data_IF_002103591054
#
_entry.id   IF_002103591054
#
_cell.length_a   1.000
_cell.length_b   1.000
_cell.length_c   1.000
_cell.angle_alpha   90.00
_cell.angle_beta   90.00
_cell.angle_gamma   90.00
#
_symmetry.space_group_name_H-M   'P 1'
#
loop_
_entity.id
_entity.type
_entity.pdbx_description
1 polymer ?
#
# COMPACT_ATOMS: atom_id res chain seq x y z
N UNK A 1 37.17 -4.63 17.59
CA UNK A 1 36.04 -4.97 17.76
C UNK A 1 35.27 -4.15 18.53
N UNK A 2 34.03 -3.47 17.78
CA UNK A 2 33.50 -2.54 18.02
C UNK A 2 32.79 -2.70 19.52
N UNK A 3 32.45 -1.52 20.42
CA UNK A 3 32.28 -1.27 21.48
C UNK A 3 29.92 -2.07 21.57
N UNK A 4 29.53 -2.00 20.52
CA UNK A 4 28.67 -1.84 19.83
C UNK A 4 28.14 -3.64 19.80
N UNK A 5 29.41 -4.70 19.74
CA UNK A 5 29.14 -5.83 19.38
C UNK A 5 28.68 -6.89 20.97
N UNK A 6 28.91 -6.09 21.98
CA UNK A 6 28.76 -6.59 23.10
C UNK A 6 27.75 -7.08 24.04
N UNK A 7 26.61 -5.93 23.13
CA UNK A 7 25.37 -6.06 24.35
C UNK A 7 24.58 -6.50 23.25
N UNK A 8 23.30 -7.93 24.18
CA UNK A 8 22.44 -8.56 22.97
C UNK A 8 21.29 -7.43 23.49
N UNK A 9 21.29 -6.68 22.88
CA UNK A 9 20.35 -5.51 23.34
C UNK A 9 18.57 -5.98 23.10
N UNK A 10 17.90 -5.69 23.82
CA UNK A 10 16.70 -6.61 23.58
C UNK A 10 15.31 -6.42 22.64
N UNK A 11 15.01 -7.15 21.60
CA UNK A 11 14.10 -6.75 20.61
C UNK A 11 13.40 -5.56 20.88
N UNK A 12 13.36 -4.72 19.88
CA UNK A 12 12.79 -3.15 20.23
C UNK A 12 11.77 -3.06 18.84
N UNK A 13 10.69 -3.24 18.73
CA UNK A 13 9.77 -3.14 18.16
C UNK A 13 9.75 -1.83 17.70
N UNK A 14 9.34 -1.71 16.83
CA UNK A 14 9.25 0.63 16.44
C UNK A 14 8.02 1.13 16.83
N UNK A 15 6.77 0.23 17.25
CA UNK A 15 5.42 0.50 17.51
C UNK A 15 5.83 0.78 19.28
N UNK A 16 6.94 -0.50 19.90
CA UNK A 16 7.08 -0.20 21.58
C UNK A 16 7.83 0.87 21.76
N UNK A 17 8.77 1.43 21.06
CA UNK A 17 9.59 3.09 21.52
C UNK A 17 8.74 3.85 21.62
N UNK A 18 9.34 4.49 22.86
CA UNK A 18 9.02 5.57 23.75
C UNK A 18 9.78 7.19 23.01
N UNK A 19 9.89 8.30 23.50
CA UNK A 19 10.78 9.30 23.43
C UNK A 19 11.49 9.20 24.83
N UNK A 20 12.92 9.25 24.18
CA UNK A 20 14.14 9.38 25.34
C UNK A 20 14.34 7.66 24.77
N UNK A 21 14.02 6.41 24.77
CA UNK A 21 14.60 5.52 24.19
C UNK A 21 15.97 5.67 23.53
N UNK A 22 17.05 4.83 24.10
CA UNK A 22 17.82 4.88 23.14
C UNK A 22 17.76 2.79 22.51
N UNK A 23 18.59 3.02 20.91
CA UNK A 23 18.03 1.83 20.24
C UNK A 23 19.16 1.36 19.82
N UNK A 24 19.38 -0.05 19.86
CA UNK A 24 20.52 -0.66 19.28
C UNK A 24 19.72 -1.74 18.26
N UNK A 25 19.18 -2.01 17.42
CA UNK A 25 18.34 -3.09 16.89
C UNK A 25 18.27 -3.04 15.47
N UNK A 26 17.73 -4.09 14.79
CA UNK A 26 17.17 -3.76 13.35
C UNK A 26 16.23 -3.25 12.73
N UNK A 27 16.39 -2.53 11.95
CA UNK A 27 15.25 -2.03 11.66
C UNK A 27 15.34 -1.99 9.93
N UNK A 28 14.53 -2.47 8.75
CA UNK A 28 14.64 -1.86 7.34
C UNK A 28 14.29 -0.80 7.29
N UNK A 29 15.57 -0.50 5.80
CA UNK A 29 15.36 1.22 6.07
C UNK A 29 14.13 1.08 4.16
N UNK A 30 12.75 1.99 4.40
CA UNK A 30 12.04 1.43 3.24
C UNK A 30 12.16 2.72 2.49
N UNK A 31 12.65 3.80 2.94
CA UNK A 31 13.09 5.32 2.24
C UNK A 31 14.57 5.37 2.62
N UNK A 32 15.09 6.54 1.87
CA UNK A 32 16.63 7.25 2.34
C UNK A 32 16.41 8.21 1.12
N UNK A 33 16.98 9.37 2.00
CA UNK A 33 16.55 10.48 0.64
C UNK A 33 17.70 11.96 1.32
N UNK A 34 18.61 12.20 0.85
CA UNK A 34 19.57 13.31 1.19
C UNK A 34 18.68 14.58 0.85
N UNK A 35 18.99 15.71 2.11
CA UNK A 35 18.00 16.64 1.87
C UNK A 35 19.10 17.68 2.54
N UNK A 36 19.28 19.23 2.56
CA UNK A 36 19.78 19.99 2.79
C UNK A 36 18.91 20.89 4.35
N UNK A 37 19.28 21.13 5.50
CA UNK A 37 19.01 22.24 6.15
C UNK A 37 18.55 23.20 6.36
N UNK A 38 18.11 24.11 6.58
CA UNK A 38 18.58 25.60 6.30
C UNK A 38 19.25 26.12 6.09
N UNK A 39 20.35 26.11 6.86
CA UNK A 39 21.56 26.66 6.75
C UNK A 39 22.90 25.96 5.70
N UNK A 40 22.05 24.97 4.71
CA UNK A 40 22.90 24.30 3.87
C UNK A 40 23.76 22.92 3.78
N UNK A 41 23.39 22.54 5.44
CA UNK A 41 24.23 21.11 5.89
C UNK A 41 23.38 20.26 4.91
N UNK A 42 23.93 19.13 4.79
CA UNK A 42 22.98 17.58 4.04
C UNK A 42 23.41 16.68 5.54
N UNK A 43 21.77 16.30 5.47
CA UNK A 43 21.06 15.58 6.40
C UNK A 43 20.49 14.17 5.00
N UNK A 44 20.81 12.96 6.01
CA UNK A 44 19.55 12.12 5.14
C UNK A 44 18.09 11.86 5.98
N UNK A 45 17.39 11.64 5.65
CA UNK A 45 16.06 11.68 5.60
C UNK A 45 15.69 9.91 5.43
N UNK A 46 15.26 9.32 6.64
CA UNK A 46 14.65 7.92 6.56
C UNK A 46 13.53 7.50 6.71
N UNK A 47 12.92 6.46 6.44
CA UNK A 47 11.94 6.08 6.95
C UNK A 47 12.12 4.28 7.20
N UNK A 48 12.23 4.57 8.97
CA UNK A 48 12.70 2.58 9.42
C UNK A 48 11.24 2.04 9.17
N UNK A 49 11.53 0.58 9.35
CA UNK A 49 10.55 -0.70 8.90
C UNK A 49 10.49 -1.48 9.81
N UNK A 50 9.54 -1.83 10.25
CA UNK A 50 9.44 -3.69 10.76
C UNK A 50 8.18 -3.92 10.44
N UNK A 51 7.81 -5.15 11.31
CA UNK A 51 6.14 -5.61 10.60
C UNK A 51 5.11 -5.05 12.12
N UNK A 52 5.87 -3.88 12.81
CA UNK A 52 4.89 -3.30 13.61
C UNK A 52 4.67 -1.76 13.14
N UNK A 53 4.60 -1.36 12.08
CA UNK A 53 4.86 -0.02 11.75
C UNK A 53 6.10 0.92 10.60
N UNK A 54 5.57 1.70 11.13
CA UNK A 54 6.78 2.77 10.36
C UNK A 54 7.26 4.16 10.97
N UNK A 55 8.33 4.51 11.38
CA UNK A 55 9.18 5.45 11.69
C UNK A 55 9.83 6.38 10.99
N UNK A 56 9.99 7.81 10.71
CA UNK A 56 10.95 8.75 10.50
C UNK A 56 11.87 8.80 11.24
N UNK A 57 13.31 9.00 10.56
CA UNK A 57 14.54 8.78 11.46
C UNK A 57 15.47 9.94 10.44
N UNK A 58 16.35 10.37 11.39
CA UNK A 58 17.38 11.78 10.27
C UNK A 58 18.60 11.08 11.27
N UNK A 59 19.42 11.08 9.90
CA UNK A 59 20.90 10.90 10.25
C UNK A 59 21.57 12.75 10.06
N UNK A 60 21.68 13.03 10.63
CA UNK A 60 22.14 14.68 10.60
C UNK A 60 24.07 14.42 10.04
N UNK A 61 24.65 13.70 11.06
CA UNK A 61 26.06 14.02 10.72
C UNK A 61 26.28 12.57 9.67
N UNK A 62 27.12 13.22 9.11
CA UNK A 62 28.33 12.24 8.21
C UNK A 62 27.21 11.63 7.00
N UNK A 63 26.47 12.97 7.04
CA UNK A 63 25.31 12.36 5.51
C UNK A 63 25.74 11.73 4.92
N UNK A 64 26.63 12.02 3.91
CA UNK A 64 27.55 11.60 2.83
C UNK A 64 28.05 10.30 2.62
N UNK A 65 28.56 10.07 3.84
CA UNK A 65 29.08 8.68 4.06
C UNK A 65 28.06 7.45 4.53
N UNK A 66 27.26 8.12 5.23
CA UNK A 66 25.86 7.13 5.08
C UNK A 66 24.87 6.86 4.17
N UNK A 67 25.16 8.31 3.27
CA UNK A 67 24.12 7.79 1.93
C UNK A 67 24.92 6.69 0.73
N UNK A 68 26.49 6.75 1.18
CA UNK A 68 26.89 5.56 0.20
C UNK A 68 26.97 4.43 0.73
N UNK A 69 26.76 3.96 1.92
CA UNK A 69 26.61 2.49 2.71
C UNK A 69 24.64 2.38 2.68
N UNK A 70 23.70 3.08 3.26
CA UNK A 70 22.55 2.91 3.25
C UNK A 70 21.58 2.56 1.95
N UNK A 71 20.59 1.60 1.61
CA UNK A 71 20.17 1.38 0.48
C UNK A 71 18.35 1.21 0.72
N UNK A 72 17.62 1.81 0.37
CA UNK A 72 16.28 1.11 0.85
C UNK A 72 15.95 -0.01 0.41
N UNK A 73 14.62 -0.90 1.30
CA UNK A 73 14.89 -2.35 0.93
C UNK A 73 15.64 -3.48 1.96
N UNK A 74 16.77 -2.85 2.34
CA UNK A 74 17.61 -3.67 2.95
C UNK A 74 17.43 -3.56 4.70
N UNK A 75 17.79 -4.18 5.13
CA UNK A 75 18.23 -4.33 6.63
C UNK A 75 19.39 -4.14 7.26
N UNK A 76 19.26 -2.84 8.28
CA UNK A 76 20.23 -2.49 8.76
C UNK A 76 20.14 -2.75 10.47
N UNK A 77 21.59 -2.58 11.21
CA UNK A 77 21.82 -2.52 12.29
C UNK A 77 21.78 -0.99 12.60
N UNK A 78 20.76 -0.25 13.18
CA UNK A 78 21.07 0.98 13.57
C UNK A 78 20.42 1.19 15.20
N UNK A 79 21.41 2.26 15.51
CA UNK A 79 21.91 3.01 16.48
C UNK A 79 21.41 4.42 16.46
N UNK A 80 20.59 4.58 17.68
CA UNK A 80 20.12 6.32 18.25
C UNK A 80 19.18 6.29 18.72
N UNK A 81 18.47 7.72 19.00
CA UNK A 81 17.52 7.71 19.80
C UNK A 81 16.02 8.43 19.74
N UNK A 82 15.59 8.04 20.56
CA UNK A 82 13.70 8.23 19.65
C UNK A 82 13.42 9.60 20.06
N UNK A 83 13.30 10.17 19.26
CA UNK A 83 12.72 11.81 20.01
C UNK A 83 11.20 12.14 19.75
N UNK A 84 10.37 12.97 20.58
CA UNK A 84 9.43 13.87 19.64
C UNK A 84 9.44 14.87 19.44
N UNK A 85 9.26 14.76 18.01
CA UNK A 85 9.30 15.92 17.09
C UNK A 85 7.87 16.98 16.43
N UNK A 86 7.54 17.76 17.32
CA UNK A 86 6.22 18.05 16.76
C UNK A 86 5.29 16.95 17.14
N UNK A 87 5.24 16.64 17.79
CA UNK A 87 3.99 15.40 18.42
C UNK A 87 4.11 13.90 17.35
N UNK A 88 5.48 14.03 16.55
CA UNK A 88 5.46 12.44 16.40
C UNK A 88 6.91 11.96 16.81
N UNK A 89 6.92 10.54 17.21
CA UNK A 89 8.08 9.66 17.36
C UNK A 89 8.49 9.98 15.76
N UNK A 90 10.31 10.46 16.48
CA UNK A 90 11.22 10.28 15.30
C UNK A 90 12.75 9.79 15.77
N UNK A 91 13.24 8.66 15.15
CA UNK A 91 14.63 8.44 15.57
C UNK A 91 15.63 9.53 14.92
N UNK A 92 16.63 9.99 16.30
CA UNK A 92 17.74 10.54 15.64
C UNK A 92 18.86 9.16 15.60
N UNK A 93 19.41 8.98 14.42
CA UNK A 93 20.12 7.74 14.47
C UNK A 93 21.52 8.03 14.23
N UNK A 94 22.73 7.34 15.39
CA UNK A 94 23.84 7.81 15.44
C UNK A 94 25.09 6.97 14.45
N UNK A 95 24.38 5.66 14.49
CA UNK A 95 25.26 4.83 13.46
C UNK A 95 24.20 3.71 13.02
N UNK A 96 24.55 2.74 11.81
CA UNK A 96 24.10 2.17 11.47
C UNK A 96 25.32 0.99 10.17
N UNK A 97 25.06 0.16 10.40
CA UNK A 97 25.89 -1.20 9.58
C UNK A 97 24.82 -1.60 8.97
N UNK A 98 25.32 -2.39 8.04
CA UNK A 98 24.92 -3.36 7.41
C UNK A 98 24.73 -5.20 8.15
N UNK A 99 23.56 -5.51 7.69
CA UNK A 99 23.59 -7.25 8.43
C UNK A 99 24.36 -7.76 7.99
N UNK A 100 25.27 -8.63 8.81
CA UNK A 100 26.24 -9.77 8.57
C UNK A 100 26.06 -11.39 9.26
N UNK A 101 26.66 -11.88 8.37
CA UNK A 101 26.35 -13.21 9.00
C UNK A 101 26.28 -13.80 10.39
N UNK A 102 26.79 -13.12 11.21
CA UNK A 102 27.00 -12.92 12.84
C UNK A 102 25.81 -12.29 13.19
N UNK A 103 25.14 -11.63 12.48
CA UNK A 103 23.48 -11.07 12.96
C UNK A 103 22.72 -12.42 13.37
N UNK A 104 22.71 -13.40 14.35
CA UNK A 104 21.72 -14.41 14.51
C UNK A 104 20.29 -14.17 14.67
N UNK A 105 20.22 -13.05 15.49
CA UNK A 105 18.97 -12.23 16.23
C UNK A 105 18.35 -11.52 15.36
N UNK A 106 19.06 -11.47 13.98
CA UNK A 106 18.24 -10.92 13.02
C UNK A 106 16.84 -11.66 12.55
N UNK A 107 15.52 -11.54 13.05
CA UNK A 107 15.07 -12.24 12.41
C UNK A 107 14.40 -11.65 10.74
N UNK A 108 14.67 -11.89 9.89
CA UNK A 108 13.58 -10.87 8.59
C UNK A 108 12.48 -10.93 8.24
N UNK A 109 12.19 -11.78 8.96
CA UNK A 109 10.54 -12.15 9.15
C UNK A 109 10.08 -11.16 9.83
N UNK A 110 10.31 -10.34 10.33
CA UNK A 110 10.20 -9.49 11.60
C UNK A 110 10.20 -7.97 10.67
N UNK A 111 11.11 -8.33 9.38
CA UNK A 111 11.19 -6.90 8.32
C UNK A 111 10.49 -7.27 6.91
N UNK A 112 9.46 -8.17 7.11
CA UNK A 112 8.54 -8.45 5.50
C UNK A 112 7.56 -7.62 5.89
N UNK A 113 7.09 -6.71 4.96
CA UNK A 113 5.78 -6.46 4.46
C UNK A 113 4.75 -7.51 4.76
N UNK A 114 4.40 -8.27 5.62
CA UNK A 114 3.52 -9.54 5.82
C UNK A 114 2.07 -8.63 5.78
N UNK A 115 0.86 -8.61 4.85
CA UNK A 115 -0.35 -8.79 5.57
C UNK A 115 -0.16 -9.17 7.54
N UNK A 116 -1.10 -7.83 8.03
CA UNK A 116 -1.63 -8.12 9.25
C UNK A 116 -2.96 -9.22 9.25
N UNK A 117 -3.13 -9.56 8.01
CA UNK A 117 -4.61 -10.31 7.98
C UNK A 117 -4.51 -11.52 7.42
N UNK A 118 -4.97 -12.71 7.43
CA UNK A 118 -4.74 -13.96 6.91
C UNK A 118 -5.40 -13.84 5.23
N UNK A 119 -3.92 -13.33 4.53
CA UNK A 119 -4.24 -13.01 3.59
C UNK A 119 -5.05 -13.93 2.04
N UNK A 120 -4.64 -15.53 2.65
CA UNK A 120 -5.02 -16.38 1.68
C UNK A 120 -6.51 -16.49 1.92
N UNK A 121 -6.95 -16.42 3.06
CA UNK A 121 -8.28 -16.66 3.72
C UNK A 121 -8.87 -15.55 3.10
N UNK A 122 -8.09 -14.37 3.15
CA UNK A 122 -9.35 -13.05 2.16
C UNK A 122 -9.51 -13.37 0.73
N UNK A 123 -8.20 -13.75 0.44
CA UNK A 123 -8.23 -14.37 -1.13
C UNK A 123 -9.51 -15.38 -1.41
N UNK A 124 -9.40 -16.33 -0.97
CA UNK A 124 -10.79 -17.76 -1.30
C UNK A 124 -11.93 -16.90 -0.98
N UNK A 125 -12.03 -16.09 0.31
CA UNK A 125 -13.46 -15.24 0.28
C UNK A 125 -13.75 -14.27 -0.66
N UNK A 126 -12.86 -13.87 -1.30
CA UNK A 126 -13.42 -12.93 -2.61
C UNK A 126 -13.14 -13.35 -3.94
N UNK A 127 -12.99 -14.69 -3.69
CA UNK A 127 -13.24 -15.78 -5.13
C UNK A 127 -14.90 -16.59 -4.64
N UNK A 128 -14.64 -17.03 -3.85
CA UNK A 128 -16.02 -17.25 -3.41
C UNK A 128 -17.16 -16.28 -3.82
N UNK A 129 -17.06 -15.13 -3.14
CA UNK A 129 -17.95 -14.04 -3.35
C UNK A 129 -18.38 -13.96 -4.42
N UNK A 130 -17.44 -13.55 -5.45
CA UNK A 130 -17.60 -13.75 -6.74
C UNK A 130 -18.25 -15.06 -7.78
N UNK A 131 -18.12 -15.79 -7.45
CA UNK A 131 -18.48 -17.34 -7.43
C UNK A 131 -19.82 -17.48 -7.23
N UNK A 132 -20.06 -16.81 -5.96
CA UNK A 132 -21.82 -16.72 -5.66
C UNK A 132 -22.55 -16.08 -6.19
N UNK A 133 -21.84 -15.15 -7.04
CA UNK A 133 -23.34 -13.64 -7.51
C UNK A 133 -22.69 -13.63 -9.36
N UNK A 134 -21.67 -14.65 -9.76
CA UNK A 134 -22.08 -14.40 -11.17
C UNK A 134 -22.61 -15.54 -11.56
N UNK A 135 -23.24 -14.99 -12.57
CA UNK A 135 -24.10 -16.38 -13.65
C UNK A 135 -23.87 -16.27 -14.83
N UNK A 136 -23.30 -14.90 -15.81
CA UNK A 136 -23.01 -15.38 -17.35
C UNK A 136 -21.63 -15.86 -17.18
N UNK A 137 -21.99 -16.91 -18.17
CA UNK A 137 -20.81 -17.89 -18.37
C UNK A 137 -19.19 -16.92 -18.71
N UNK A 138 -19.00 -16.03 -19.66
CA UNK A 138 -18.46 -15.68 -19.88
C UNK A 138 -17.41 -14.74 -18.68
N UNK A 139 -17.98 -14.17 -17.89
CA UNK A 139 -17.66 -13.36 -16.67
C UNK A 139 -17.10 -14.19 -15.86
N UNK A 140 -17.24 -15.60 -16.01
CA UNK A 140 -16.93 -16.56 -14.96
C UNK A 140 -15.85 -17.45 -15.41
N UNK A 141 -15.70 -17.55 -16.63
CA UNK A 141 -14.46 -17.86 -17.21
C UNK A 141 -13.38 -16.96 -17.08
N UNK A 142 -13.72 -15.37 -17.06
CA UNK A 142 -12.36 -14.33 -16.75
C UNK A 142 -12.49 -14.50 -15.57
N UNK A 143 -13.27 -14.67 -15.02
CA UNK A 143 -12.67 -14.45 -13.11
C UNK A 143 -12.03 -15.91 -12.65
N UNK A 144 -12.16 -17.15 -13.52
CA UNK A 144 -11.71 -18.24 -13.22
C UNK A 144 -10.05 -17.98 -13.73
N UNK A 145 -9.89 -17.62 -14.77
CA UNK A 145 -8.59 -17.25 -15.68
C UNK A 145 -7.63 -16.24 -14.75
N UNK A 146 -8.32 -14.93 -14.32
CA UNK A 146 -7.83 -13.91 -13.57
C UNK A 146 -7.11 -14.58 -12.06
N UNK A 147 -7.86 -15.44 -11.61
CA UNK A 147 -7.59 -16.11 -10.09
C UNK A 147 -6.82 -17.27 -10.66
N UNK A 148 -6.34 -17.48 -11.70
CA UNK A 148 -5.12 -18.57 -12.16
C UNK A 148 -4.34 -17.82 -12.32
N UNK A 149 -4.16 -16.73 -12.76
CA UNK A 149 -3.33 -15.60 -13.32
C UNK A 149 -2.37 -14.42 -12.31
N UNK A 150 -3.70 -14.13 -11.43
CA UNK A 150 -2.74 -12.92 -11.12
C UNK A 150 -3.71 -13.27 -9.45
N UNK A 151 -4.21 -13.96 -9.09
CA UNK A 151 -4.61 -15.01 -7.88
C UNK A 151 -3.17 -14.11 -6.82
N UNK A 152 -2.30 -14.99 -7.25
CA UNK A 152 -1.22 -15.24 -6.17
C UNK A 152 -0.17 -13.61 -6.24
N UNK A 153 -0.40 -13.34 -7.28
CA UNK A 153 -0.04 -11.35 -6.96
C UNK A 153 -0.37 -9.90 -6.65
N UNK A 154 -1.94 -10.35 -6.40
CA UNK A 154 -3.50 -9.96 -5.90
C UNK A 154 -3.21 -9.95 -4.24
N UNK A 155 -2.80 -11.34 -4.14
CA UNK A 155 -2.62 -11.16 -2.85
C UNK A 155 -1.54 -11.03 -1.68
N UNK A 156 -0.43 -10.43 -2.38
CA UNK A 156 0.54 -9.66 -1.95
C UNK A 156 0.72 -8.23 -2.03
N UNK A 157 -0.23 -7.47 -3.13
CA UNK A 157 0.21 -6.23 -3.64
C UNK A 157 -0.37 -5.19 -3.08
N UNK A 158 0.38 -4.24 -3.25
CA UNK A 158 0.35 -3.06 -2.32
C UNK A 158 -0.75 -2.24 -3.05
N UNK A 159 -1.92 -1.73 -2.44
CA UNK A 159 -3.05 -0.56 -2.50
C UNK A 159 -2.24 0.85 -3.26
N UNK A 160 -1.58 1.00 -3.02
CA UNK A 160 -0.42 2.26 -3.07
C UNK A 160 0.77 2.39 -2.35
N UNK A 161 1.56 3.35 -2.69
CA UNK A 161 2.62 3.70 -2.25
C UNK A 161 3.32 4.06 -0.57
N UNK A 162 2.39 5.16 -0.47
CA UNK A 162 2.24 6.09 1.08
C UNK A 162 1.08 6.47 1.53
N UNK A 163 -0.34 6.62 0.93
CA UNK A 163 -1.58 6.82 1.22
C UNK A 163 -2.57 5.26 1.56
N UNK A 164 -3.41 5.33 1.84
CA UNK A 164 -4.63 4.24 2.10
C UNK A 164 -4.10 2.47 1.37
N UNK A 165 -4.01 1.67 2.12
CA UNK A 165 -3.74 0.48 1.60
C UNK A 165 -2.00 0.27 1.62
N UNK A 166 -1.09 0.81 1.80
CA UNK A 166 -0.14 0.90 1.31
C UNK A 166 0.92 0.04 2.21
N UNK A 167 0.46 -1.15 2.38
CA UNK A 167 0.91 -2.28 2.66
C UNK A 167 0.98 -3.82 2.18
N UNK A 168 1.36 -4.75 2.24
CA UNK A 168 1.37 -6.17 1.31
C UNK A 168 -0.16 -6.74 1.66
N UNK A 169 -1.00 -6.99 0.62
CA UNK A 169 -2.22 -7.15 0.17
C UNK A 169 -3.25 -6.43 0.17
N UNK A 170 -2.93 -4.73 0.78
CA UNK A 170 -3.62 -3.56 0.91
C UNK A 170 -4.26 -3.91 -0.46
N UNK A 171 -4.21 -4.07 -1.49
CA UNK A 171 -5.09 -4.24 -2.42
C UNK A 171 -6.07 -5.17 -2.83
N UNK A 172 -5.68 -6.65 -2.38
CA UNK A 172 -6.57 -7.07 -2.00
C UNK A 172 -7.86 -7.09 -0.95
N UNK A 173 -7.26 -6.27 -0.07
CA UNK A 173 -8.02 -6.15 1.33
C UNK A 173 -9.22 -4.55 0.41
N UNK A 174 -8.31 -3.69 -0.09
CA UNK A 174 -9.37 -2.31 -1.32
C UNK A 174 -10.69 -3.49 -1.76
N UNK A 175 -9.76 -4.78 -2.75
CA UNK A 175 -10.81 -4.71 -4.02
C UNK A 175 -11.78 -5.59 -3.58
N UNK A 176 -11.70 -6.49 -1.92
CA UNK A 176 -12.80 -7.28 -1.54
C UNK A 176 -13.43 -6.17 -0.52
N UNK A 177 -12.98 -5.04 -0.20
CA UNK A 177 -14.38 -4.03 0.54
C UNK A 177 -15.16 -3.40 -0.70
N UNK A 178 -14.10 -3.04 -1.55
CA UNK A 178 -15.31 -2.73 -3.51
C UNK A 178 -16.49 -3.75 -3.56
N UNK A 179 -15.99 -5.01 -3.53
CA UNK A 179 -17.14 -5.90 -3.53
C UNK A 179 -17.83 -6.29 -2.89
N UNK A 180 -18.03 -6.04 -1.57
CA UNK A 180 -18.50 -6.27 -0.70
C UNK A 180 -20.11 -5.28 -0.73
N UNK A 181 -19.47 -4.02 -1.19
CA UNK A 181 -20.26 -2.74 -1.01
C UNK A 181 -20.64 -2.38 -2.46
N UNK A 182 -20.21 -2.97 -3.70
CA UNK A 182 -20.84 -3.32 -4.96
C UNK A 182 -22.14 -4.50 -4.40
N UNK A 183 -22.15 -5.46 -3.91
CA UNK A 183 -23.35 -6.39 -3.51
C UNK A 183 -24.35 -5.65 -2.41
N UNK A 184 -23.55 -4.59 -1.92
CA UNK A 184 -24.95 -4.10 -0.91
C UNK A 184 -25.50 -2.74 -1.43
N UNK A 185 -25.24 -2.51 -2.26
CA UNK A 185 -25.51 -0.62 -3.17
C UNK A 185 -26.14 -0.90 -4.27
N UNK A 186 -25.44 -1.46 -5.36
CA UNK A 186 -26.08 -1.90 -6.71
C UNK A 186 -27.10 -1.94 -7.11
N UNK A 187 -27.73 -3.35 -5.95
CA UNK A 187 -29.26 -3.57 -6.29
C UNK A 187 -30.10 -2.36 -5.76
N UNK A 188 -29.77 -1.46 -4.85
CA UNK A 188 -31.02 -0.41 -4.72
C UNK A 188 -31.27 0.19 -5.74
N UNK A 189 -30.15 0.42 -6.86
CA UNK A 189 -30.46 1.71 -7.76
C UNK A 189 -30.57 0.53 -9.07
N UNK A 190 -30.77 -0.94 -8.69
CA UNK A 190 -30.52 -1.68 -9.92
C UNK A 190 -29.74 -1.95 -11.61
N UNK A 191 -29.05 -1.88 -11.03
CA UNK A 191 -27.68 -1.88 -11.90
C UNK A 191 -27.12 -2.74 -11.77
N UNK A 192 -26.37 -3.27 -13.02
CA UNK A 192 -25.96 -4.84 -13.48
C UNK A 192 -24.73 -4.86 -12.09
N UNK A 193 -24.95 -5.92 -11.32
CA UNK A 193 -23.89 -6.36 -10.38
C UNK A 193 -22.83 -7.07 -10.68
N UNK A 194 -22.82 -7.82 -11.98
CA UNK A 194 -22.17 -8.64 -12.15
C UNK A 194 -20.75 -8.05 -13.14
N UNK A 195 -21.62 -7.02 -13.91
CA UNK A 195 -20.56 -6.23 -14.07
C UNK A 195 -19.94 -5.20 -13.67
N UNK A 196 -20.28 -4.80 -12.61
CA UNK A 196 -19.52 -4.19 -11.29
C UNK A 196 -18.72 -4.86 -10.65
N UNK A 197 -18.77 -5.82 -9.97
CA UNK A 197 -18.12 -6.73 -9.55
C UNK A 197 -17.04 -7.25 -10.36
N UNK A 198 -16.88 -7.85 -11.49
CA UNK A 198 -15.52 -7.57 -12.77
C UNK A 198 -14.99 -6.73 -12.62
N UNK A 199 -15.63 -5.58 -12.75
CA UNK A 199 -14.59 -4.11 -12.35
C UNK A 199 -14.33 -3.87 -11.91
N UNK A 200 -14.99 -3.61 -10.09
CA UNK A 200 -14.29 -3.69 -8.69
C UNK A 200 -13.07 -4.75 -9.18
N UNK A 201 -12.81 -5.82 -9.51
CA UNK A 201 -11.31 -7.15 -9.62
C UNK A 201 -10.59 -6.24 -10.25
N UNK A 202 -10.97 -5.59 -11.82
CA UNK A 202 -9.56 -5.35 -12.68
C UNK A 202 -9.62 -3.93 -12.45
N UNK A 203 -10.30 -3.14 -11.65
CA UNK A 203 -9.99 -1.20 -12.01
C UNK A 203 -8.32 -1.24 -11.44
N UNK A 204 -8.08 -1.94 -10.59
CA UNK A 204 -6.75 -1.74 -9.96
C UNK A 204 -5.37 -2.72 -9.99
N UNK A 205 -6.44 -3.90 -10.98
CA UNK A 205 -5.00 -4.93 -10.74
C UNK A 205 -3.62 -4.77 -11.58
N UNK A 206 -3.69 -3.44 -12.38
CA UNK A 206 -2.67 -2.90 -12.92
C UNK A 206 -1.35 -2.67 -12.08
N UNK A 207 -1.85 -2.28 -10.95
CA UNK A 207 -1.20 -1.99 -9.32
C UNK A 207 0.41 -2.97 -9.10
N UNK A 208 -0.20 -4.25 -9.71
CA UNK A 208 0.87 -5.53 -9.20
C UNK A 208 1.72 -5.77 -10.32
N UNK A 209 1.70 -5.09 -11.13
CA UNK A 209 2.76 -4.57 -11.79
C UNK A 209 3.39 -3.54 -12.00
N UNK A 210 2.40 -2.16 -11.89
CA UNK A 210 3.29 -1.10 -11.33
C UNK A 210 4.16 -0.99 -10.52
N UNK A 211 4.18 -1.59 -9.10
CA UNK A 211 5.22 -1.99 -8.34
C UNK A 211 5.87 -2.96 -8.43
N UNK A 212 6.97 -3.20 -7.86
CA UNK A 212 8.14 -3.80 -7.74
C UNK A 212 8.09 -3.68 -6.35
N UNK A 213 7.94 -4.81 -5.34
CA UNK A 213 7.86 -4.58 -3.95
C UNK A 213 9.32 -5.30 -2.80
N UNK A 214 9.96 -5.78 -4.38
CA UNK A 214 11.18 -6.09 -3.30
C UNK A 214 12.37 -6.07 -4.40
N UNK A 215 13.84 -5.05 -3.78
CA UNK A 215 13.77 -5.10 -2.27
C UNK A 215 13.36 -4.05 -1.47
N UNK A 216 12.76 -3.34 -2.53
CA UNK A 216 11.45 -1.93 -1.89
C UNK A 216 10.72 -1.73 -2.55
N UNK A 217 9.27 -1.16 -1.75
CA UNK A 217 8.57 -0.43 -3.07
C UNK A 217 9.07 0.25 -3.84
N UNK A 218 9.36 -0.23 -5.35
CA UNK A 218 9.44 0.92 -6.59
C UNK A 218 8.42 1.23 -7.76
N UNK A 219 8.49 2.13 -8.41
CA UNK A 219 7.72 2.57 -9.10
C UNK A 219 8.66 1.66 -10.74
N UNK A 220 8.05 0.12 -11.04
CA UNK A 220 8.75 0.12 -12.59
C UNK A 220 8.45 0.94 -13.63
N UNK A 221 9.36 0.06 -14.81
CA UNK A 221 9.51 1.09 -15.85
C UNK A 221 7.96 1.04 -16.28
N UNK A 222 7.35 0.43 -16.70
CA UNK A 222 5.62 0.12 -16.97
C UNK A 222 5.15 1.02 -16.26
N UNK A 223 5.52 0.63 -15.07
CA UNK A 223 4.30 1.72 -14.08
C UNK A 223 4.51 3.22 -13.92
N UNK A 224 6.16 3.75 -14.36
CA UNK A 224 6.27 4.90 -14.44
C UNK A 224 5.20 5.79 -15.52
N UNK A 225 5.67 4.57 -16.43
CA UNK A 225 5.43 5.28 -17.99
C UNK A 225 3.59 5.13 -18.79
N UNK A 226 3.08 4.19 -18.20
CA UNK A 226 1.99 3.74 -18.48
C UNK A 226 0.82 3.98 -17.20
N UNK A 227 1.40 3.82 -16.15
CA UNK A 227 -0.01 4.22 -15.18
C UNK A 227 -0.32 2.73 -15.17
N UNK A 228 -1.34 2.16 -13.43
CA UNK A 228 -1.81 0.69 -13.33
C UNK A 228 -2.94 1.20 -13.64
N UNK A 229 -3.74 2.17 -14.32
CA UNK A 229 -5.20 2.20 -15.51
C UNK A 229 -4.99 1.11 -16.67
N UNK A 230 -3.71 1.67 -17.50
CA UNK A 230 -3.37 1.25 -19.15
C UNK A 230 -2.94 -0.03 -18.35
N UNK A 231 -2.19 -0.61 -17.54
CA UNK A 231 -1.58 -2.21 -17.16
C UNK A 231 -2.58 -2.73 -17.17
N UNK A 232 -4.01 -2.10 -15.94
CA UNK A 232 -5.22 -3.29 -15.81
C UNK A 232 -6.26 -3.20 -16.84
N UNK A 233 -5.97 -2.63 -18.01
CA UNK A 233 -6.94 -2.67 -19.25
C UNK A 233 -6.46 -3.40 -20.13
N UNK A 234 -4.89 -3.53 -19.98
CA UNK A 234 -3.74 -4.46 -20.71
C UNK A 234 -3.81 -6.05 -20.19
N UNK A 235 -4.39 -6.03 -18.98
CA UNK A 235 -4.95 -7.52 -18.17
C UNK A 235 -5.66 -7.66 -18.51
N UNK A 236 -6.77 -6.83 -18.25
CA UNK A 236 -8.19 -7.48 -18.56
C UNK A 236 -7.96 -7.64 -20.05
N UNK A 237 -8.00 -7.08 -21.15
CA UNK A 237 -7.84 -7.38 -22.41
C UNK A 237 -6.88 -8.85 -23.29
N UNK A 238 -5.74 -8.97 -22.15
CA UNK A 238 -5.12 -10.02 -22.53
C UNK A 238 -6.40 -11.41 -21.98
N UNK A 239 -6.47 -11.13 -20.74
CA UNK A 239 -7.75 -12.76 -20.42
C UNK A 239 -8.73 -12.34 -21.11
N UNK A 240 -9.51 -11.69 -21.24
CA UNK A 240 -10.81 -11.41 -22.42
C UNK A 240 -10.38 -12.30 -23.65
N UNK A 241 -9.17 -11.91 -24.70
CA UNK A 241 -9.14 -12.33 -25.66
C UNK A 241 -8.92 -14.05 -25.89
N UNK A 242 -8.92 -14.88 -24.92
CA UNK A 242 -8.52 -15.94 -24.82
C UNK A 242 -9.74 -16.61 -24.34
N UNK A 243 -11.11 -16.29 -24.41
CA UNK A 243 -12.20 -16.42 -23.84
C UNK A 243 -12.86 -16.26 -25.63
N UNK A 244 -13.97 -17.75 -25.78
CA UNK A 244 -14.38 -17.48 -27.42
C UNK A 244 -15.01 -17.14 -26.90
N UNK A 245 -15.71 -16.53 -28.03
CA UNK A 245 -17.31 -15.63 -28.07
C UNK A 245 -17.42 -14.84 -27.11
N UNK A 246 -16.54 -13.92 -26.07
CA UNK A 246 -16.90 -13.13 -25.41
C UNK A 246 -17.84 -11.94 -25.95
N UNK A 247 -18.77 -11.05 -25.55
CA UNK A 247 -19.70 -10.57 -25.59
C UNK A 247 -19.20 -9.33 -25.85
N UNK A 248 -18.51 -8.47 -27.00
CA UNK A 248 -18.22 -6.89 -27.25
C UNK A 248 -18.71 -5.61 -26.45
N UNK A 249 -20.48 -5.57 -26.20
CA UNK A 249 -20.86 -4.64 -25.15
C UNK A 249 -20.29 -4.97 -24.06
N UNK A 250 -20.38 -6.31 -23.52
CA UNK A 250 -19.99 -6.50 -21.58
C UNK A 250 -18.31 -5.99 -22.07
N UNK A 251 -17.69 -6.33 -22.85
CA UNK A 251 -16.25 -6.23 -22.96
C UNK A 251 -15.77 -4.82 -22.93
N UNK A 252 -16.65 -4.09 -23.96
CA UNK A 252 -16.56 -2.68 -23.31
C UNK A 252 -16.95 -1.43 -22.47
N UNK A 253 -18.38 -2.28 -21.78
CA UNK A 253 -18.43 -1.78 -20.87
C UNK A 253 -17.47 -2.24 -19.35
N UNK A 254 -16.60 -3.32 -19.15
CA UNK A 254 -15.86 -3.15 -18.47
C UNK A 254 -15.00 -2.52 -18.72
N UNK A 255 -14.21 -2.73 -19.70
CA UNK A 255 -12.91 -1.42 -20.44
C UNK A 255 -13.41 -0.31 -19.74
N UNK A 256 -14.45 0.55 -19.72
CA UNK A 256 -15.26 1.46 -19.06
C UNK A 256 -15.31 1.65 -18.24
N UNK A 257 -15.39 0.86 -17.34
CA UNK A 257 -15.44 0.91 -15.95
C UNK A 257 -13.72 0.79 -15.04
N UNK A 258 -12.79 0.24 -16.29
CA UNK A 258 -12.01 0.15 -15.98
C UNK A 258 -10.97 1.72 -15.80
N UNK A 259 -11.20 2.32 -17.04
CA UNK A 259 -10.70 3.80 -17.83
C UNK A 259 -11.52 4.82 -17.08
N UNK A 260 -12.19 4.88 -16.18
CA UNK A 260 -12.90 5.84 -15.43
C UNK A 260 -13.26 5.58 -14.22
N UNK A 261 -12.62 5.00 -13.54
CA UNK A 261 -12.70 4.42 -12.19
C UNK A 261 -11.94 5.47 -11.03
N UNK A 262 -11.24 6.18 -11.83
CA UNK A 262 -10.78 7.75 -10.83
C UNK A 262 -11.54 8.96 -11.15
N UNK A 263 -12.55 8.94 -11.98
CA UNK A 263 -13.47 9.68 -11.94
C UNK A 263 -13.60 10.95 -12.79
N UNK A 264 -12.59 11.64 -12.33
CA UNK A 264 -11.71 13.18 -12.89
C UNK A 264 -10.88 12.69 -13.95
N UNK A 265 -10.58 13.64 -14.55
CA UNK A 265 -9.43 14.01 -15.24
C UNK A 265 -8.38 14.31 -14.87
N UNK A 266 -8.71 15.22 -13.46
CA UNK A 266 -7.42 15.75 -12.98
C UNK A 266 -6.83 14.42 -11.87
N UNK A 267 -7.52 13.50 -11.90
CA UNK A 267 -7.11 12.27 -10.77
C UNK A 267 -6.67 11.73 -11.40
N UNK A 268 -6.07 11.43 -12.94
CA UNK A 268 -5.57 10.88 -13.84
C UNK A 268 -6.25 10.07 -14.88
N UNK A 269 -7.63 9.91 -14.82
CA UNK A 269 -8.66 9.18 -15.22
C UNK A 269 -8.84 9.19 -16.95
N UNK A 270 -8.30 8.47 -17.48
CA UNK A 270 -8.46 8.21 -18.96
C UNK A 270 -10.06 8.99 -19.52
N UNK A 271 -10.88 8.88 -19.23
CA UNK A 271 -12.08 8.90 -19.18
C UNK A 271 -13.03 9.35 -18.09
N UNK A 272 -14.10 10.42 -18.19
CA UNK A 272 -15.34 9.94 -16.93
C UNK A 272 -15.64 9.20 -17.13
N UNK A 273 -16.57 9.09 -15.91
CA UNK A 273 -17.58 8.00 -15.95
C UNK A 273 -19.19 8.25 -16.71
N UNK A 274 -19.28 7.44 -17.60
CA UNK A 274 -20.41 7.60 -18.82
C UNK A 274 -21.59 6.75 -18.09
N UNK A 275 -21.43 5.87 -17.48
CA UNK A 275 -22.91 5.26 -17.25
C UNK A 275 -22.77 5.03 -15.81
N UNK A 276 -23.95 4.67 -14.92
CA UNK A 276 -24.68 4.58 -13.76
C UNK A 276 -23.57 3.73 -12.57
N UNK A 277 -22.70 2.44 -13.55
CA UNK A 277 -21.91 1.35 -12.99
C UNK A 277 -20.64 2.06 -13.01
N UNK A 278 -20.30 2.76 -13.66
CA UNK A 278 -18.71 3.42 -13.87
C UNK A 278 -18.44 4.45 -12.90
N UNK A 279 -19.51 5.14 -12.79
CA UNK A 279 -19.98 6.57 -11.83
C UNK A 279 -20.29 5.72 -10.10
N UNK A 280 -21.07 4.53 -10.06
CA UNK A 280 -20.88 3.94 -8.91
C UNK A 280 -19.52 3.22 -8.38
N UNK A 281 -18.81 2.99 -9.54
CA UNK A 281 -17.23 2.43 -9.35
C UNK A 281 -16.75 3.36 -8.54
N UNK A 282 -16.42 4.18 -9.40
CA UNK A 282 -15.26 5.53 -8.93
C UNK A 282 -15.81 5.99 -7.73
N UNK A 283 -16.97 6.13 -7.15
CA UNK A 283 -17.68 6.18 -5.77
C UNK A 283 -17.22 5.69 -4.39
N UNK A 284 -17.28 4.39 -4.96
CA UNK A 284 -16.83 3.43 -4.19
C UNK A 284 -15.75 3.08 -4.03
N UNK A 285 -14.42 3.26 -4.76
CA UNK A 285 -13.38 3.64 -4.73
C UNK A 285 -12.97 4.77 -3.83
N UNK A 286 -13.45 5.50 -4.24
CA UNK A 286 -12.94 6.92 -3.68
C UNK A 286 -13.68 7.01 -2.00
N UNK A 287 -14.78 6.36 -1.79
CA UNK A 287 -14.96 6.18 -0.50
C UNK A 287 -14.58 4.92 0.56
N UNK A 288 -13.82 3.95 0.12
CA UNK A 288 -13.24 2.97 0.26
C UNK A 288 -11.66 3.73 0.83
N UNK A 289 -10.89 4.42 -0.18
CA UNK A 289 -9.60 4.92 0.15
C UNK A 289 -9.57 6.25 0.96
N UNK A 290 -11.18 6.78 1.24
CA UNK A 290 -10.93 7.79 2.28
C UNK A 290 -11.24 7.20 3.78
N UNK A 291 -11.97 5.80 3.63
CA UNK A 291 -12.26 6.00 5.15
C UNK A 291 -11.12 5.07 5.28
N UNK A 292 -10.13 4.73 5.16
CA UNK A 292 -8.86 3.90 5.31
C UNK A 292 -7.65 5.00 5.83
N UNK A 293 -7.95 6.42 5.26
CA UNK A 293 -7.03 7.24 5.44
C UNK A 293 -7.67 8.14 6.86
N UNK A 294 -9.16 7.95 7.04
CA UNK A 294 -9.71 8.40 8.00
C UNK A 294 -8.90 7.28 9.56
N UNK A 295 -9.36 5.87 9.16
CA UNK A 295 -8.62 4.93 9.69
C UNK A 295 -7.48 5.20 10.35
N UNK A 296 -6.42 5.51 9.64
CA UNK A 296 -4.84 5.38 9.41
C UNK A 296 -4.71 7.10 10.51
N UNK A 297 -5.05 7.86 10.19
CA UNK A 297 -5.34 9.12 11.14
C UNK A 297 -5.63 8.53 12.78
N UNK A 298 -6.77 8.01 12.75
CA UNK A 298 -7.23 7.56 14.67
C UNK A 298 -6.27 6.90 14.96
N UNK A 299 -5.61 6.09 14.26
CA UNK A 299 -4.88 4.91 15.17
C UNK A 299 -3.34 5.38 15.32
N UNK A 300 -3.10 6.52 14.55
CA UNK A 300 -1.93 7.39 14.74
C UNK A 300 -2.15 8.47 15.46
N UNK A 301 -3.00 8.82 15.79
CA UNK A 301 -3.43 10.15 16.87
C UNK A 301 -3.22 9.72 18.26
N UNK A 302 -2.36 10.33 18.52
CA UNK A 302 -1.45 10.27 19.85
C UNK A 302 -2.00 10.65 21.40
N UNK A 303 -3.27 10.46 21.07
CA UNK A 303 -4.68 11.09 22.86
C UNK A 303 -4.34 12.36 22.91
N UNK A 304 -3.80 13.21 22.67
CA UNK A 304 -3.18 14.51 23.06
C UNK A 304 -4.09 15.94 22.38
N UNK A 305 -4.05 15.48 21.23
CA UNK A 305 -4.52 16.15 20.22
C UNK A 305 -6.39 16.07 19.74
N UNK A 306 -6.58 16.64 20.01
CA UNK A 306 -8.23 16.50 19.31
C UNK A 306 -8.47 16.48 17.69
N UNK A 307 -7.88 16.67 17.23
CA UNK A 307 -7.48 16.60 15.46
C UNK A 307 -5.94 16.49 14.86
N UNK A 308 -6.45 15.79 14.14
CA UNK A 308 -4.76 15.76 13.48
C UNK A 308 -4.47 16.69 12.43
N UNK A 309 -2.97 16.80 11.90
CA UNK A 309 -2.98 17.99 11.10
C UNK A 309 -3.83 17.70 10.14
N UNK A 310 -3.36 18.69 9.23
CA UNK A 310 -4.28 18.87 7.76
C UNK A 310 -3.58 18.02 6.90
N UNK A 311 -4.70 17.04 6.97
CA UNK A 311 -4.28 15.93 5.40
C UNK A 311 -5.14 16.48 4.38
N UNK A 312 -3.94 16.60 3.35
CA UNK A 312 -3.85 17.05 1.43
C UNK A 312 -5.15 15.94 1.16
N UNK A 313 -5.37 14.69 1.10
CA UNK A 313 -6.00 13.86 0.66
C UNK A 313 -7.66 13.82 1.05
N UNK A 314 -7.67 14.31 1.89
CA UNK A 314 -9.41 14.64 2.60
C UNK A 314 -9.52 15.94 2.77
N UNK A 315 -8.86 17.40 2.16
CA UNK A 315 -8.58 18.21 2.67
C UNK A 315 -9.21 18.82 3.63
N UNK A 316 -8.89 18.42 5.00
CA UNK A 316 -9.63 18.72 6.33
C UNK A 316 -8.64 18.08 7.28
N UNK A 317 -8.97 18.46 8.28
CA UNK A 317 -8.51 17.37 9.19
C UNK A 317 -9.57 16.64 10.15
N UNK A 318 -8.55 15.88 10.55
CA UNK A 318 -9.35 14.35 11.42
C UNK A 318 -9.88 14.73 12.91
N UNK A 319 -11.14 14.72 13.44
CA UNK A 319 -11.08 14.57 14.58
C UNK A 319 -11.02 13.14 15.03
N UNK A 320 -9.87 13.18 15.89
CA UNK A 320 -9.08 12.00 16.82
C UNK A 320 -9.87 11.68 17.83
N UNK A 321 -11.20 9.93 17.68
CA UNK A 321 -11.67 10.05 18.97
C UNK A 321 -10.62 9.79 20.07
N UNK A 322 -11.02 10.04 21.46
CA UNK A 322 -10.83 10.11 22.87
C UNK A 322 -11.29 8.98 23.02
N UNK A 323 -10.47 7.71 23.16
CA UNK A 323 -11.03 6.29 24.14
C UNK A 323 -11.30 7.11 25.35
#
# INVERSE_FOLDING_TARGET
>A
MNLFDKIQAPKRLLRDLQSGDEVNWYYRIQEVTKKKTKNGDDFLDLTLMDRTGRMPAKIWNRASEFSRLLRAGEIYRISGEVKDYKGKRQMTVSHARAVGADDRDCDRADYEDTPSFDSAALLQRTFSLLADHLTRPALIQLVDLFKKEHGPSLQQAYGAQKIHHAFAGGLLQHTHSILQMVLAIAPHYGLDKELLLVGALFHDIGKTAEFKTQPALETTLAGGLLGHVVISLTMFLDLKNRIADFPEDLSTAIQHLIVAHHGEKEYGSPEVPKTPEAYLLHLLDLLDSRMDIFDEQRKNGDGKKLFSEFNQALGTRVLLAKE
#
